data_IF_811018566728
#
_entry.id   IF_811018566728
#
_cell.length_a   1.000
_cell.length_b   1.000
_cell.length_c   1.000
_cell.angle_alpha   90.00
_cell.angle_beta   90.00
_cell.angle_gamma   90.00
#
_symmetry.space_group_name_H-M   'P 1'
#
loop_
_entity.id
_entity.type
_entity.pdbx_description
1 polymer ?
#
# COMPACT_ATOMS: atom_id res chain seq x y z
N UNK A 1 -1.71 -8.24 -8.02
CA UNK A 1 -1.87 -8.88 -5.85
C UNK A 1 -2.92 -8.35 -5.33
N UNK A 2 -3.27 -9.77 -4.94
CA UNK A 2 -4.78 -9.68 -3.72
C UNK A 2 -4.59 -8.88 -2.69
N UNK A 3 -5.01 -8.66 -2.09
CA UNK A 3 -5.82 -8.03 -0.83
C UNK A 3 -5.26 -9.44 0.61
N UNK A 4 -4.86 -9.09 1.86
CA UNK A 4 -4.96 -10.13 2.95
C UNK A 4 -5.02 -9.26 4.04
N UNK A 5 -5.36 -10.06 4.85
CA UNK A 5 -6.19 -9.42 6.34
C UNK A 5 -4.97 -10.13 7.36
N UNK A 6 -4.80 -8.64 8.13
CA UNK A 6 -3.67 -8.58 9.01
C UNK A 6 -4.90 -8.19 10.11
N UNK A 7 -4.83 -8.67 11.24
CA UNK A 7 -5.52 -7.74 12.73
C UNK A 7 -7.13 -7.79 12.04
N UNK A 8 -7.75 -6.75 12.47
CA UNK A 8 -8.75 -6.36 12.00
C UNK A 8 -8.89 -5.97 11.35
N UNK A 9 -8.08 -5.30 9.84
CA UNK A 9 -7.48 -4.75 9.16
C UNK A 9 -7.51 -5.71 7.44
N UNK A 10 -7.91 -5.15 6.69
CA UNK A 10 -7.97 -5.75 5.28
C UNK A 10 -6.66 -4.66 4.72
N UNK A 11 -5.81 -5.27 4.02
CA UNK A 11 -4.83 -4.77 3.32
C UNK A 11 -4.72 -4.79 1.98
N UNK A 12 -4.39 -3.70 0.93
CA UNK A 12 -4.61 -4.34 -0.91
C UNK A 12 -3.85 -3.33 -0.99
N UNK A 13 -2.35 -4.01 -0.91
CA UNK A 13 -1.01 -3.73 -1.40
C UNK A 13 -1.23 -3.34 -3.01
N UNK A 14 -0.46 -2.28 -3.67
CA UNK A 14 -0.19 -2.09 -5.14
C UNK A 14 1.16 -1.67 -5.41
N UNK A 15 1.62 -1.50 -6.67
CA UNK A 15 2.46 -0.66 -7.06
C UNK A 15 2.11 0.15 -8.32
N UNK A 16 2.29 1.77 -8.06
CA UNK A 16 1.65 2.48 -9.01
C UNK A 16 2.97 2.90 -10.08
N UNK A 17 3.10 2.77 -11.23
CA UNK A 17 3.71 3.07 -12.13
C UNK A 17 3.88 4.69 -12.47
N UNK A 18 5.55 5.19 -12.13
CA UNK A 18 5.61 6.54 -12.21
C UNK A 18 6.53 6.56 -14.16
N UNK A 19 5.77 7.90 -14.62
CA UNK A 19 6.65 8.09 -15.78
C UNK A 19 7.61 9.76 -15.35
N UNK A 20 8.41 9.58 -16.44
CA UNK A 20 9.48 10.49 -16.41
C UNK A 20 9.39 10.98 -17.31
N UNK A 21 9.95 12.86 -17.03
CA UNK A 21 9.40 13.94 -17.43
C UNK A 21 9.46 13.85 -19.38
N UNK A 22 10.09 12.34 -19.70
CA UNK A 22 10.18 12.86 -21.39
C UNK A 22 8.62 11.37 -21.64
N UNK A 23 8.18 11.20 -20.70
CA UNK A 23 6.94 10.50 -21.79
C UNK A 23 7.46 8.89 -20.85
N UNK A 24 8.72 8.78 -21.05
CA UNK A 24 9.25 7.09 -20.79
C UNK A 24 8.71 6.75 -19.63
N UNK A 25 8.67 5.35 -19.64
CA UNK A 25 7.91 4.38 -17.94
C UNK A 25 9.24 4.74 -17.39
N UNK A 26 8.72 5.07 -16.01
CA UNK A 26 9.89 4.94 -14.61
C UNK A 26 9.71 3.82 -13.76
N UNK A 27 10.09 4.37 -12.88
CA UNK A 27 9.93 3.11 -11.83
C UNK A 27 8.27 2.85 -10.63
N UNK A 28 8.12 2.02 -10.08
CA UNK A 28 7.00 1.54 -9.36
C UNK A 28 7.29 2.47 -8.13
N UNK A 29 6.09 3.12 -7.40
CA UNK A 29 6.19 3.36 -5.99
C UNK A 29 5.13 2.35 -5.37
N UNK A 30 5.34 2.04 -3.80
CA UNK A 30 4.20 0.93 -3.12
C UNK A 30 3.63 2.31 -2.84
N UNK A 31 2.03 1.54 -2.67
CA UNK A 31 1.44 1.80 -2.07
C UNK A 31 0.25 0.97 -1.39
N UNK A 32 -0.53 1.24 -0.28
CA UNK A 32 -1.83 0.23 -0.52
C UNK A 32 -2.74 1.54 0.64
N UNK A 33 -4.00 0.22 0.36
CA UNK A 33 -5.27 0.74 1.11
C UNK A 33 -5.47 0.02 2.05
N UNK A 34 -6.00 0.31 3.24
CA UNK A 34 -5.95 -0.33 4.81
C UNK A 34 -7.43 0.15 4.88
N UNK A 35 -7.87 -0.99 5.08
CA UNK A 35 -9.34 -0.92 5.29
C UNK A 35 -10.13 -1.82 6.79
N UNK A 36 -10.77 -1.18 7.35
CA UNK A 36 -11.30 -1.98 8.31
C UNK A 36 -12.86 -1.34 8.52
N UNK A 37 -13.27 -2.65 8.64
CA UNK A 37 -15.08 -2.54 8.61
C UNK A 37 -15.40 -2.29 10.31
N UNK A 38 -16.05 -1.40 9.86
CA UNK A 38 -16.93 -0.97 11.33
C UNK A 38 -18.21 -1.05 11.40
N UNK A 39 -19.14 -2.42 12.07
CA UNK A 39 -20.43 -2.64 11.76
C UNK A 39 -20.72 -2.49 10.21
N UNK A 40 -21.50 -1.84 9.43
CA UNK A 40 -21.99 -1.43 8.43
C UNK A 40 -21.46 -0.78 7.73
N UNK A 41 -20.41 0.15 8.19
CA UNK A 41 -19.35 0.85 7.69
C UNK A 41 -17.79 0.48 7.23
N UNK A 42 -17.40 0.75 6.12
CA UNK A 42 -16.37 0.83 5.51
C UNK A 42 -15.59 1.71 5.74
N UNK A 43 -14.64 1.33 6.57
CA UNK A 43 -13.35 3.01 6.96
C UNK A 43 -12.05 2.37 6.04
N UNK A 44 -11.62 3.28 5.05
CA UNK A 44 -10.41 3.12 4.35
C UNK A 44 -9.37 4.26 4.17
N UNK A 45 -7.69 3.89 4.37
CA UNK A 45 -6.78 4.86 4.33
C UNK A 45 -5.97 4.36 3.03
N UNK A 46 -5.69 5.66 2.53
CA UNK A 46 -4.27 5.41 1.57
C UNK A 46 -3.34 5.72 2.08
N UNK A 47 -2.45 5.12 1.75
CA UNK A 47 -0.58 4.58 2.30
C UNK A 47 0.35 4.42 1.20
N UNK A 48 0.99 5.71 0.97
CA UNK A 48 2.28 5.40 -0.20
C UNK A 48 3.36 5.40 0.42
N UNK A 49 4.80 5.12 0.22
CA UNK A 49 5.96 5.25 0.37
C UNK A 49 6.60 5.90 -0.51
N UNK A 50 7.06 7.02 -0.24
CA UNK A 50 8.22 7.74 -1.54
C UNK A 50 9.23 8.25 -0.96
N UNK A 51 10.54 8.42 -0.74
CA UNK A 51 11.04 6.95 -1.27
C UNK A 51 10.65 5.70 -0.57
N UNK A 52 10.90 4.57 -0.82
CA UNK A 52 11.91 4.49 -2.20
C UNK A 52 10.88 3.62 -3.30
N UNK A 53 11.58 3.60 -4.41
CA UNK A 53 10.95 3.58 -5.92
C UNK A 53 11.88 1.73 -6.09
N UNK A 54 11.08 1.39 -7.07
CA UNK A 54 11.38 -0.34 -7.06
C UNK A 54 10.97 -0.32 -8.67
N UNK A 55 11.72 -1.36 -8.83
CA UNK A 55 11.84 -1.35 -10.54
C UNK A 55 10.44 -2.49 -11.11
N UNK A 56 9.90 -3.41 -9.97
CA UNK A 56 8.88 -3.77 -11.15
C UNK A 56 8.11 -3.49 -9.81
N UNK A 57 6.38 -3.85 -10.14
CA UNK A 57 5.21 -3.82 -9.63
C UNK A 57 5.28 -4.71 -7.98
N UNK A 58 5.37 -5.89 -8.69
CA UNK A 58 5.83 -6.94 -7.79
C UNK A 58 6.21 -6.14 -5.80
N UNK A 59 7.89 -6.22 -6.75
CA UNK A 59 8.86 -5.27 -5.76
C UNK A 59 7.67 -4.39 -4.36
N UNK A 60 7.26 -3.18 -5.40
CA UNK A 60 6.42 -2.38 -4.87
C UNK A 60 5.47 -2.53 -3.67
N UNK A 61 4.52 -3.41 -4.56
CA UNK A 61 3.48 -4.36 -3.74
C UNK A 61 4.11 -4.99 -2.47
N UNK A 62 5.11 -5.61 -2.79
CA UNK A 62 5.80 -6.54 -1.61
C UNK A 62 6.29 -5.69 -0.59
N UNK A 63 6.78 -4.53 -0.65
CA UNK A 63 7.00 -3.60 0.43
C UNK A 63 5.84 -2.58 0.64
N UNK A 64 4.76 -2.40 -0.02
CA UNK A 64 4.06 -2.22 0.66
C UNK A 64 3.31 -2.62 1.72
N UNK A 65 2.66 -3.92 1.87
CA UNK A 65 2.19 -5.19 2.30
C UNK A 65 3.27 -5.28 3.87
N UNK A 66 4.36 -5.14 3.49
CA UNK A 66 5.27 -5.18 4.89
C UNK A 66 4.76 -4.18 5.12
N UNK A 67 4.90 -3.12 4.80
CA UNK A 67 5.01 -1.33 5.22
C UNK A 67 3.57 -1.63 6.54
N UNK A 68 2.33 -1.64 5.46
CA UNK A 68 1.30 -1.45 6.25
C UNK A 68 1.39 -2.37 7.30
N UNK A 69 1.56 -3.77 7.45
CA UNK A 69 1.24 -4.75 8.38
C UNK A 69 2.06 -4.04 9.74
N UNK A 70 3.56 -3.59 9.52
CA UNK A 70 3.93 -2.51 10.67
C UNK A 70 3.63 -1.48 10.84
N UNK A 71 2.63 -0.76 10.34
CA UNK A 71 1.83 0.52 10.74
C UNK A 71 0.80 0.26 11.38
N UNK A 72 0.25 -0.91 11.11
CA UNK A 72 -0.82 -1.59 11.70
C UNK A 72 -0.69 -2.22 13.47
N UNK A 73 0.82 -3.01 13.38
CA UNK A 73 0.97 -3.56 14.68
C UNK A 73 1.79 -2.83 15.64
N UNK A 74 2.00 -1.54 14.71
CA UNK A 74 2.76 -0.18 15.83
C UNK A 74 1.64 0.99 16.35
N UNK A 75 0.42 0.41 15.62
CA UNK A 75 -1.05 1.11 16.07
C UNK A 75 -0.65 2.61 15.48
N UNK A 76 -0.04 2.96 14.38
CA UNK A 76 -0.25 4.18 13.50
C UNK A 76 -1.04 3.97 12.48
N UNK A 77 -1.96 3.12 12.49
CA UNK A 77 -3.60 3.27 11.40
C UNK A 77 -4.39 4.43 11.93
N UNK A 78 -4.52 4.87 11.35
CA UNK A 78 -5.55 6.20 11.51
C UNK A 78 -7.19 5.02 11.57
N UNK A 79 -7.34 4.43 11.55
CA UNK A 79 -8.78 3.92 11.23
C UNK A 79 -9.28 2.54 11.99
#
# INVERSE_FOLDING_TARGET
MGGFKHGNYDVYPAGQQLRNEDGSIGKWMALASVVRWSGDKVLSVPVSWFPPLFDTEEAAARHAAIGAKEMIDKGRCKI
#
